data_IF_268138443888
#
_entry.id   IF_268138443888
#
_cell.length_a   1.000
_cell.length_b   1.000
_cell.length_c   1.000
_cell.angle_alpha   90.00
_cell.angle_beta   90.00
_cell.angle_gamma   90.00
#
_symmetry.space_group_name_H-M   'P 1'
#
loop_
_entity.id
_entity.type
_entity.pdbx_description
1 polymer ?
#
# COMPACT_ATOMS: atom_id res chain seq x y z
N UNK A 1 25.17 -5.63 4.08
CA UNK A 1 23.56 -5.39 4.84
C UNK A 1 23.13 -6.34 3.35
N UNK A 2 22.59 -7.13 3.89
CA UNK A 2 21.38 -7.67 3.22
C UNK A 2 20.25 -6.68 2.44
N UNK A 3 20.06 -6.57 1.49
CA UNK A 3 18.97 -5.39 1.24
C UNK A 3 17.45 -6.46 1.86
N UNK A 4 16.39 -6.12 2.30
CA UNK A 4 15.34 -6.86 2.79
C UNK A 4 14.72 -7.13 1.83
N UNK A 5 15.20 -7.40 0.14
CA UNK A 5 14.82 -7.62 -0.95
C UNK A 5 15.19 -8.61 -1.79
N UNK A 6 15.93 -9.04 -0.81
CA UNK A 6 16.56 -10.46 -1.82
C UNK A 6 15.38 -11.46 -2.23
N UNK A 7 15.80 -11.88 -3.55
CA UNK A 7 14.30 -12.76 -4.00
C UNK A 7 13.62 -12.09 -4.59
N UNK A 8 13.24 -10.66 -4.16
CA UNK A 8 12.14 -9.78 -5.07
C UNK A 8 12.21 -9.64 -6.02
N UNK A 9 11.13 -10.05 -6.98
CA UNK A 9 11.30 -9.45 -8.71
C UNK A 9 11.12 -8.01 -8.76
N UNK A 10 12.24 -6.86 -9.10
CA UNK A 10 12.03 -4.97 -9.21
C UNK A 10 11.65 -4.88 -10.72
N UNK A 11 10.88 -3.71 -10.66
CA UNK A 11 10.65 -3.57 -11.88
C UNK A 11 11.64 -2.68 -12.76
N UNK A 12 11.58 -3.23 -14.07
CA UNK A 12 12.44 -3.15 -15.45
C UNK A 12 12.70 -1.23 -15.47
N UNK A 13 11.55 -0.66 -15.28
CA UNK A 13 11.62 1.11 -15.12
C UNK A 13 11.02 1.57 -14.00
N UNK A 14 11.73 2.78 -13.94
CA UNK A 14 11.01 3.40 -12.53
C UNK A 14 9.79 3.83 -12.29
N UNK A 15 9.68 3.48 -10.94
CA UNK A 15 7.83 3.49 -10.95
C UNK A 15 7.78 5.18 -9.98
N UNK A 16 6.70 5.62 -10.40
CA UNK A 16 5.77 6.71 -9.96
C UNK A 16 4.96 6.69 -8.51
N UNK A 17 4.93 7.40 -7.93
CA UNK A 17 3.20 7.04 -6.69
C UNK A 17 2.39 6.69 -7.51
N UNK A 18 2.15 7.34 -8.77
CA UNK A 18 1.34 7.58 -9.28
C UNK A 18 0.65 5.63 -9.58
N UNK A 19 1.84 5.16 -9.70
CA UNK A 19 1.62 4.12 -10.34
C UNK A 19 0.81 2.79 -9.71
N UNK A 20 0.57 3.21 -8.41
CA UNK A 20 0.46 2.63 -6.69
C UNK A 20 -1.42 3.26 -6.25
N UNK A 21 -1.50 4.55 -7.10
CA UNK A 21 -2.96 5.26 -6.90
C UNK A 21 -3.85 4.39 -7.41
N UNK A 22 -4.81 3.74 -6.53
CA UNK A 22 -6.18 3.48 -6.87
C UNK A 22 -7.52 4.37 -7.22
N UNK A 23 -8.23 4.23 -8.20
CA UNK A 23 -9.40 5.24 -8.64
C UNK A 23 -10.34 5.20 -7.43
N UNK A 24 -10.45 4.24 -6.34
CA UNK A 24 -11.25 4.66 -5.51
C UNK A 24 -11.05 5.89 -4.76
N UNK A 25 -12.16 6.56 -4.82
CA UNK A 25 -12.33 7.37 -3.42
C UNK A 25 -11.89 7.48 -2.04
N UNK A 26 -10.96 8.45 -1.85
CA UNK A 26 -10.68 8.11 -0.21
C UNK A 26 -11.92 8.39 0.86
N UNK A 27 -12.47 8.08 1.59
CA UNK A 27 -13.95 7.69 2.49
C UNK A 27 -13.89 8.41 4.18
N UNK A 28 -12.22 8.98 4.33
CA UNK A 28 -11.58 9.39 5.80
C UNK A 28 -12.57 10.72 5.81
N UNK A 29 -12.82 10.88 7.07
CA UNK A 29 -13.30 12.24 7.73
C UNK A 29 -12.03 13.55 7.07
N UNK A 30 -12.72 14.84 7.00
CA UNK A 30 -11.67 15.66 6.78
C UNK A 30 -10.60 15.85 7.65
N UNK A 31 -9.66 16.17 7.50
CA UNK A 31 -8.16 16.17 8.61
C UNK A 31 -7.91 14.76 9.27
N UNK A 32 -8.45 14.03 8.71
CA UNK A 32 -7.79 12.73 9.79
C UNK A 32 -6.34 12.31 8.84
N UNK A 33 -5.57 11.56 10.19
CA UNK A 33 -4.28 11.44 10.17
C UNK A 33 -3.75 10.52 8.84
N UNK A 34 -4.83 9.00 8.48
CA UNK A 34 -4.58 8.49 7.31
C UNK A 34 -4.27 8.90 6.30
N UNK A 35 -4.75 10.11 6.17
CA UNK A 35 -4.45 10.97 4.52
C UNK A 35 -2.65 11.03 4.56
N UNK A 36 -2.74 11.81 5.45
CA UNK A 36 -1.00 11.84 5.80
C UNK A 36 -0.22 10.24 5.57
N UNK A 37 -0.08 9.37 6.37
CA UNK A 37 -0.28 8.31 6.07
C UNK A 37 0.15 7.73 4.64
N UNK A 38 -1.19 7.47 4.34
CA UNK A 38 -1.36 7.28 2.89
C UNK A 38 -0.44 7.76 1.65
N UNK A 39 -0.09 9.10 1.73
CA UNK A 39 0.40 10.32 1.09
C UNK A 39 2.02 9.86 1.48
N UNK A 40 2.65 8.98 2.47
CA UNK A 40 4.19 8.84 2.93
C UNK A 40 4.05 7.65 2.45
N UNK A 41 3.20 6.58 2.45
CA UNK A 41 3.13 5.23 1.60
C UNK A 41 3.27 4.87 0.56
N UNK A 42 2.72 5.57 -0.34
CA UNK A 42 2.66 6.21 -1.83
C UNK A 42 3.80 6.86 -2.13
N UNK A 43 4.23 7.73 -1.84
CA UNK A 43 5.53 8.20 -2.05
C UNK A 43 6.83 7.30 -1.99
N UNK A 44 6.65 6.07 -0.42
CA UNK A 44 7.64 5.26 -0.21
C UNK A 44 7.60 3.67 -1.50
N UNK A 45 6.65 3.74 -1.99
CA UNK A 45 6.75 2.70 -2.42
C UNK A 45 7.77 2.64 -3.81
N UNK A 46 7.62 3.59 -4.61
CA UNK A 46 8.23 3.40 -5.88
C UNK A 46 10.05 3.35 -5.33
N UNK A 47 10.25 3.65 -4.30
CA UNK A 47 11.71 3.61 -3.84
C UNK A 47 12.28 2.40 -3.19
N UNK A 48 11.53 0.93 -3.31
CA UNK A 48 11.36 -0.09 -3.16
C UNK A 48 11.48 -0.30 -4.61
N UNK A 49 11.18 -0.47 -5.47
CA UNK A 49 11.36 -0.93 -6.95
C UNK A 49 10.57 -1.62 -7.54
N UNK A 50 9.95 -2.36 -5.95
CA UNK A 50 9.01 -3.68 -6.22
C UNK A 50 7.66 -3.08 -6.85
N UNK A 51 7.23 -4.26 -7.93
CA UNK A 51 5.89 -4.06 -9.42
C UNK A 51 5.25 -4.19 -8.11
N UNK A 52 3.71 -3.53 -8.47
CA UNK A 52 2.95 -3.35 -7.33
C UNK A 52 2.37 -4.85 -7.47
N UNK A 53 2.09 -5.22 -8.66
CA UNK A 53 1.51 -7.20 -8.58
C UNK A 53 2.81 -8.12 -7.95
N UNK A 54 3.67 -7.69 -7.41
CA UNK A 54 4.81 -8.57 -6.19
C UNK A 54 4.16 -7.62 -5.11
N UNK A 55 3.77 -6.52 -4.20
CA UNK A 55 3.28 -6.39 -3.30
C UNK A 55 1.58 -6.82 -2.95
N UNK A 56 1.37 -7.09 -1.57
CA UNK A 56 0.17 -7.06 -0.80
C UNK A 56 0.36 -6.08 0.06
N UNK A 57 -1.02 -5.93 0.16
CA UNK A 57 -1.83 -4.85 1.43
C UNK A 57 -2.78 -5.71 2.25
N UNK A 58 -2.22 -5.92 3.16
CA UNK A 58 -3.32 -7.00 4.45
C UNK A 58 -3.97 -5.62 5.27
N UNK A 59 -4.96 -5.94 5.76
CA UNK A 59 -5.68 -5.13 6.36
C UNK A 59 -6.88 -5.99 7.55
N UNK A 60 -7.18 -5.02 8.54
CA UNK A 60 -8.32 -5.95 9.70
C UNK A 60 -9.98 -5.05 8.92
N UNK A 61 -10.15 -4.82 10.02
CA UNK A 61 -11.28 -3.97 10.26
C UNK A 61 -11.32 -2.15 11.11
N UNK A 62 -11.54 -1.22 10.62
CA UNK A 62 -11.77 -0.07 11.28
C UNK A 62 -11.48 1.19 9.88
N UNK A 63 -11.30 2.48 10.71
CA UNK A 63 -11.25 3.39 9.30
C UNK A 63 -9.55 3.30 8.77
N UNK A 64 -8.63 2.84 9.47
CA UNK A 64 -7.59 2.91 8.76
C UNK A 64 -7.32 1.18 8.12
N UNK A 65 -8.55 0.77 8.25
CA UNK A 65 -8.29 -0.87 7.23
C UNK A 65 -8.59 -0.77 6.32
N UNK A 66 -9.03 0.48 5.44
CA UNK A 66 -9.80 0.85 4.11
C UNK A 66 -8.17 1.09 3.32
N UNK A 67 -7.38 1.18 3.67
CA UNK A 67 -5.82 1.44 3.46
C UNK A 67 -5.96 0.59 1.87
N UNK A 68 -5.76 -0.70 1.70
CA UNK A 68 -5.73 -1.85 0.94
C UNK A 68 -6.88 -1.52 -0.67
N UNK A 69 -8.11 -0.26 -0.21
CA UNK A 69 -8.55 -0.10 -1.41
C UNK A 69 -7.79 0.96 -2.35
N UNK A 70 -7.16 1.79 -1.40
CA UNK A 70 -6.61 3.31 -1.69
C UNK A 70 -4.69 2.89 -2.45
N UNK A 71 -4.50 1.94 -2.88
CA UNK A 71 -3.74 1.12 -3.31
C UNK A 71 -3.24 0.57 -4.24
N UNK A 72 -3.58 1.03 -5.45
CA UNK A 72 -3.29 -0.12 -7.19
C UNK A 72 -2.24 -1.05 -6.39
N UNK A 73 -2.63 -2.18 -6.06
CA UNK A 73 -2.04 -3.58 -5.99
C UNK A 73 -2.64 -4.34 -5.39
N UNK A 74 -2.06 -5.76 -5.11
CA UNK A 74 -3.23 -7.10 -4.30
C UNK A 74 -3.42 -6.23 -3.39
N UNK A 75 -4.61 -6.92 -2.62
CA UNK A 75 -5.23 -6.31 -1.61
C UNK A 75 -6.01 -7.38 -0.49
N UNK A 76 -6.01 -7.04 0.88
CA UNK A 76 -7.20 -8.09 1.43
C UNK A 76 -7.15 -6.95 2.76
N UNK A 77 -8.48 -6.99 2.47
CA UNK A 77 -9.43 -6.44 3.97
C UNK A 77 -10.09 -7.59 4.83
N UNK A 78 -9.25 -8.08 5.73
CA UNK A 78 -9.29 -9.50 6.66
C UNK A 78 -10.27 -8.87 7.84
N UNK A 79 -10.46 -9.99 8.65
CA UNK A 79 -11.66 -9.87 9.58
C UNK A 79 -10.94 -9.13 10.43
N UNK A 80 -11.41 -8.30 12.09
CA UNK A 80 -11.21 -7.70 12.85
C UNK A 80 -10.15 -8.28 13.57
N UNK A 81 -8.80 -7.41 13.82
CA UNK A 81 -7.84 -7.84 14.54
C UNK A 81 -7.16 -9.59 14.10
N UNK A 82 -7.13 -9.74 12.66
CA UNK A 82 -6.98 -11.01 11.91
C UNK A 82 -5.66 -10.52 10.75
N UNK A 83 -5.17 -9.48 10.77
CA UNK A 83 -4.87 -8.81 9.30
C UNK A 83 -3.18 -10.00 9.11
N UNK A 84 -2.68 -10.31 10.30
CA UNK A 84 -1.34 -10.63 10.42
C UNK A 84 -1.47 -12.46 10.93
N UNK A 85 -2.45 -12.90 10.74
CA UNK A 85 -3.20 -14.20 11.12
C UNK A 85 -3.25 -15.33 10.28
#
# INVERSE_FOLDING_TARGET
>A
MSNGLAGVPLAITPLKRKDFMSSQEVRWCPGCGDYSILASFLGFLPELGIRRENTVIISGIGCSSRFPYYVDSYGMHSIHGRAPA
#
